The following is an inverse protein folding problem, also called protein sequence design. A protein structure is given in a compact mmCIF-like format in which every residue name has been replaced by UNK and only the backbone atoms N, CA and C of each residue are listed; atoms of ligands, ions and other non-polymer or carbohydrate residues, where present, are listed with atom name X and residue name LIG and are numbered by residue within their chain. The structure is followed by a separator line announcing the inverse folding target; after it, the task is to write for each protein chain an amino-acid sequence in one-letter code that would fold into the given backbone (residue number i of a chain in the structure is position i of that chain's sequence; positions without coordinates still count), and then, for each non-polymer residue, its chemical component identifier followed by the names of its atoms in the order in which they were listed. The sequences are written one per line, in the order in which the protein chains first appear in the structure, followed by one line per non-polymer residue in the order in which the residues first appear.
data_IF_457503449952
#
_entry.id   IF_457503449952
#
_cell.length_a   1.000
_cell.length_b   1.000
_cell.length_c   1.000
_cell.angle_alpha   90.00
_cell.angle_beta   90.00
_cell.angle_gamma   90.00
#
_symmetry.space_group_name_H-M   'P 1'
#
loop_
_entity.id
_entity.type
_entity.pdbx_description
1 polymer ?
#
# COMPACT_ATOMS: atom_id res chain seq x y z
N UNK A 1 6.84 -10.39 -11.56
CA UNK A 1 5.50 -10.14 -11.53
C UNK A 1 4.73 -8.91 -12.27
N UNK A 2 4.00 -9.03 -12.77
CA UNK A 2 2.99 -7.84 -13.40
C UNK A 2 2.36 -7.15 -11.82
N UNK A 3 1.48 -6.27 -12.42
CA UNK A 3 0.62 -5.62 -11.47
C UNK A 3 -0.67 -6.77 -11.29
N UNK A 4 -0.94 -6.81 -12.46
CA UNK A 4 -2.00 -8.15 -12.96
C UNK A 4 -2.18 -8.87 -12.38
N UNK A 5 -1.23 -9.45 -12.25
CA UNK A 5 -0.79 -10.68 -11.43
C UNK A 5 -0.94 -10.85 -9.73
N UNK A 6 -0.37 -9.40 -9.22
CA UNK A 6 -0.89 -9.40 -8.12
C UNK A 6 -2.32 -9.27 -7.60
N UNK A 7 -2.99 -8.34 -8.54
CA UNK A 7 -4.67 -8.13 -8.48
C UNK A 7 -5.56 -9.42 -8.67
N UNK A 8 -4.87 -10.14 -9.20
CA UNK A 8 -5.51 -11.63 -9.39
C UNK A 8 -4.89 -12.27 -7.73
N UNK A 9 -4.05 -11.97 -7.60
CA UNK A 9 -4.16 -13.00 -5.89
C UNK A 9 -5.76 -12.97 -5.33
N UNK A 10 -6.22 -13.88 -4.54
CA UNK A 10 -6.64 -13.95 -3.70
C UNK A 10 -6.86 -13.28 -2.24
N UNK A 11 -5.40 -12.61 -1.85
CA UNK A 11 -5.05 -12.02 -0.67
C UNK A 11 -3.88 -11.34 -0.93
N UNK A 12 -3.57 -10.09 -0.60
CA UNK A 12 -2.76 -9.61 -0.38
C UNK A 12 -2.09 -9.20 0.79
N UNK A 13 -0.72 -9.42 1.04
CA UNK A 13 -0.39 -8.72 2.60
C UNK A 13 0.76 -7.62 2.03
N UNK A 14 0.54 -6.34 2.78
CA UNK A 14 1.57 -5.75 2.53
C UNK A 14 2.12 -4.92 3.88
N UNK A 15 3.69 -5.50 4.00
CA UNK A 15 4.03 -5.09 5.20
C UNK A 15 5.25 -3.76 4.87
N UNK A 16 5.39 -2.68 5.79
CA UNK A 16 6.08 -1.65 5.52
C UNK A 16 6.50 -1.56 7.00
N UNK A 17 7.56 -0.87 7.40
CA UNK A 17 8.66 -0.80 8.41
C UNK A 17 9.41 0.64 8.00
N UNK A 18 9.89 1.47 8.90
CA UNK A 18 10.84 2.41 9.22
C UNK A 18 9.77 3.49 8.93
N UNK A 19 10.02 4.73 9.06
CA UNK A 19 10.31 5.90 8.93
C UNK A 19 10.23 6.40 6.97
N UNK A 20 11.58 5.78 6.49
CA UNK A 20 11.17 5.72 5.31
C UNK A 20 10.20 5.38 4.54
N UNK A 21 9.16 4.19 4.75
CA UNK A 21 8.33 4.18 3.85
C UNK A 21 6.95 4.93 4.51
N UNK A 22 7.34 5.79 5.04
CA UNK A 22 6.21 6.84 5.75
C UNK A 22 5.12 7.49 4.66
N UNK A 23 6.47 8.28 3.33
CA UNK A 23 5.68 8.77 2.79
C UNK A 23 4.90 7.41 1.68
N UNK A 24 5.75 6.58 1.12
CA UNK A 24 5.09 5.66 0.11
C UNK A 24 3.61 4.90 1.03
N UNK A 25 3.62 4.71 2.08
CA UNK A 25 2.07 3.82 2.63
C UNK A 25 1.30 5.23 2.70
N UNK A 26 1.13 6.25 3.10
CA UNK A 26 0.59 7.80 2.48
C UNK A 26 -0.06 7.59 1.29
N UNK A 27 0.89 7.57 0.58
CA UNK A 27 0.54 7.88 -0.78
C UNK A 27 -0.19 6.65 -2.04
N UNK A 28 0.45 5.41 -1.16
CA UNK A 28 -0.67 3.88 -1.69
C UNK A 28 -1.70 3.84 -1.22
N UNK A 29 -2.11 4.40 0.27
CA UNK A 29 -3.64 4.00 0.60
C UNK A 29 -4.54 5.23 1.14
N UNK A 30 -4.23 6.67 1.03
CA UNK A 30 -4.40 7.66 0.95
C UNK A 30 -4.61 8.54 -0.09
N UNK A 31 -3.95 8.78 -1.17
CA UNK A 31 -3.53 9.09 -2.21
C UNK A 31 -4.66 8.95 -3.60
N UNK A 32 -4.12 9.23 -4.48
CA UNK A 32 -4.74 8.74 -5.69
C UNK A 32 -4.77 7.50 -6.22
N UNK A 33 -5.27 6.69 -7.00
CA UNK A 33 -4.94 5.82 -7.60
C UNK A 33 -4.39 6.09 -9.32
N UNK A 34 -2.99 5.89 -9.32
CA UNK A 34 -1.98 6.33 -9.97
C UNK A 34 -0.70 5.35 -10.20
N UNK A 35 -0.77 5.63 -12.17
CA UNK A 35 0.60 4.63 -12.03
C UNK A 35 1.71 5.36 -11.35
N UNK A 36 1.99 6.19 -11.27
CA UNK A 36 3.52 6.97 -10.88
C UNK A 36 3.56 6.33 -8.80
N UNK A 37 2.31 5.81 -8.42
CA UNK A 37 2.36 4.97 -7.11
C UNK A 37 2.15 3.40 -7.01
N UNK A 38 2.46 2.47 -7.44
CA UNK A 38 1.95 1.44 -8.06
C UNK A 38 1.11 0.77 -7.06
N UNK A 39 1.68 0.76 -6.00
CA UNK A 39 0.56 0.01 -4.92
C UNK A 39 -0.84 0.79 -4.37
N UNK A 40 -0.80 1.95 -5.25
CA UNK A 40 -2.07 2.81 -4.42
C UNK A 40 -3.03 1.95 -5.45
N UNK A 41 -2.48 1.08 -6.93
CA UNK A 41 -3.99 -0.64 -7.29
C UNK A 41 -4.50 -0.72 -5.85
N UNK A 42 -3.95 -1.20 -4.80
CA UNK A 42 -4.04 -2.18 -3.72
C UNK A 42 -5.11 -2.11 -3.21
N UNK A 43 -5.99 -0.39 -3.20
CA UNK A 43 -7.08 0.40 -2.58
C UNK A 43 -8.07 -0.53 -3.69
N UNK A 44 -7.63 -0.92 -4.54
CA UNK A 44 -9.07 -1.73 -5.50
C UNK A 44 -9.27 -2.99 -5.11
N UNK A 45 -8.13 -3.75 -4.53
CA UNK A 45 -8.36 -5.34 -4.35
C UNK A 45 -9.02 -5.40 -3.45
N UNK A 46 -10.05 -6.71 -3.06
CA UNK A 46 -11.00 -6.98 -2.42
C UNK A 46 -10.90 -7.17 -1.18
N UNK A 47 -9.51 -8.09 -1.12
CA UNK A 47 -8.80 -8.53 0.34
C UNK A 47 -7.19 -8.02 0.44
N UNK A 48 -7.10 -6.95 0.55
CA UNK A 48 -5.60 -6.32 1.20
C UNK A 48 -5.56 -5.90 2.70
N UNK A 49 -4.52 -6.69 3.36
CA UNK A 49 -4.35 -6.34 4.87
C UNK A 49 -2.66 -5.78 4.64
N UNK A 50 -3.08 -4.46 5.07
CA UNK A 50 -1.87 -3.90 5.53
C UNK A 50 -1.50 -3.77 6.89
N UNK A 51 0.43 -4.79 6.90
CA UNK A 51 0.33 -4.49 8.16
C UNK A 51 2.03 -3.22 8.07
N UNK A 52 1.88 -2.22 9.24
CA UNK A 52 2.94 -1.31 9.93
C UNK A 52 3.32 -0.94 10.79
N UNK A 53 4.50 -0.42 10.45
CA UNK A 53 4.83 -0.08 12.07
C UNK A 53 4.49 1.58 12.27
N UNK A 54 4.57 1.75 13.84
CA UNK A 54 4.40 3.55 13.88
C UNK A 54 5.06 4.28 12.95
N UNK A 55 6.41 4.17 12.75
CA UNK A 55 7.10 4.79 12.15
C UNK A 55 6.83 4.96 10.65
N UNK A 56 6.52 3.67 9.47
CA UNK A 56 5.54 4.20 8.44
C UNK A 56 4.40 3.97 8.41
N UNK A 57 3.50 4.42 9.72
CA UNK A 57 2.38 5.07 9.54
C UNK A 57 2.42 6.58 9.93
N UNK A 58 3.66 6.80 10.50
CA UNK A 58 3.91 8.78 10.93
C UNK A 58 3.03 9.55 10.08
N UNK A 59 2.84 9.17 8.59
CA UNK A 59 2.22 10.60 7.82
C UNK A 59 0.60 10.28 7.56
N UNK A 60 0.62 8.97 7.79
CA UNK A 60 -1.23 8.46 7.73
C UNK A 60 -2.04 8.67 8.81
N UNK A 61 -3.09 9.95 8.33
CA UNK A 61 -4.28 10.02 8.97
C UNK A 61 -4.91 8.90 9.60
N UNK A 62 -5.07 8.28 10.39
CA UNK A 62 -5.74 7.02 11.15
C UNK A 62 -6.55 7.16 12.30
#
# INVERSE_FOLDING_TARGET
MGIQTIMQAKKVLLIASGEDKAEAVKAAFFGPVTPKVPASILQLHSDCVVVADEAALSLCDL
#
